data_IF_498789964998
#
_entry.id   IF_498789964998
#
_cell.length_a   1.000
_cell.length_b   1.000
_cell.length_c   1.000
_cell.angle_alpha   90.00
_cell.angle_beta   90.00
_cell.angle_gamma   90.00
#
_symmetry.space_group_name_H-M   'P 1'
#
loop_
_entity.id
_entity.type
_entity.pdbx_description
1 polymer ?
#
# COMPACT_ATOMS: atom_id res chain seq x y z
N UNK A 1 -23.43 -53.26 23.06
CA UNK A 1 -23.27 -51.98 23.70
C UNK A 1 -22.39 -50.91 23.38
N UNK A 2 -22.16 -50.22 22.17
CA UNK A 2 -21.59 -49.02 21.86
C UNK A 2 -20.10 -48.76 22.27
N UNK A 3 -19.46 -48.30 21.41
CA UNK A 3 -19.22 -46.64 20.57
C UNK A 3 -17.76 -46.62 19.41
N UNK A 4 -18.81 -46.21 17.98
CA UNK A 4 -17.77 -45.86 17.35
C UNK A 4 -17.20 -44.24 17.40
N UNK A 5 -15.99 -44.06 17.23
CA UNK A 5 -15.07 -43.05 16.99
C UNK A 5 -14.40 -42.54 16.02
N UNK A 6 -14.70 -42.32 15.02
CA UNK A 6 -14.66 -41.86 13.69
C UNK A 6 -13.77 -40.37 14.50
N UNK A 7 -12.44 -40.28 13.95
CA UNK A 7 -11.85 -38.97 14.40
C UNK A 7 -11.20 -38.26 12.54
N UNK A 8 -12.72 -37.71 12.74
CA UNK A 8 -12.44 -36.64 11.29
C UNK A 8 -11.52 -35.17 11.79
N UNK A 9 -9.79 -35.99 11.38
CA UNK A 9 -9.11 -34.93 11.36
C UNK A 9 -9.37 -33.53 9.80
N UNK A 10 -10.06 -32.71 10.42
CA UNK A 10 -10.51 -31.35 9.49
C UNK A 10 -8.93 -30.93 9.14
N UNK A 11 -8.97 -31.09 7.88
CA UNK A 11 -7.91 -30.35 7.06
C UNK A 11 -8.67 -28.79 7.13
N UNK A 12 -8.24 -28.12 7.61
CA UNK A 12 -8.54 -26.62 8.04
C UNK A 12 -6.95 -26.30 7.53
N UNK A 13 -6.50 -25.02 6.56
CA UNK A 13 -5.68 -24.25 6.28
C UNK A 13 -4.60 -24.22 5.01
N UNK A 14 -5.27 -24.00 4.38
CA UNK A 14 -4.53 -23.14 3.55
C UNK A 14 -5.48 -21.33 2.69
N UNK A 15 -6.56 -21.09 3.70
CA UNK A 15 -6.69 -19.70 3.41
C UNK A 15 -6.49 -19.26 3.67
N UNK A 16 -5.60 -18.88 4.92
CA UNK A 16 -4.43 -17.54 5.31
C UNK A 16 -3.79 -16.45 4.15
N UNK A 17 -3.51 -17.23 3.23
CA UNK A 17 -2.46 -16.51 2.13
C UNK A 17 -3.20 -16.16 0.94
N UNK A 18 -4.45 -16.53 0.75
CA UNK A 18 -5.07 -16.00 -0.20
C UNK A 18 -5.65 -14.57 -0.05
N UNK A 19 -6.02 -14.36 1.02
CA UNK A 19 -6.51 -13.15 1.61
C UNK A 19 -5.77 -12.12 1.04
N UNK A 20 -4.41 -12.01 1.74
CA UNK A 20 -3.15 -11.37 1.90
C UNK A 20 -2.60 -10.61 0.19
N UNK A 21 -2.73 -11.81 -0.91
CA UNK A 21 -2.14 -11.56 -2.31
C UNK A 21 -3.03 -10.86 -2.79
N UNK A 22 -4.32 -10.93 -2.53
CA UNK A 22 -5.73 -10.12 -3.01
C UNK A 22 -5.46 -8.47 -3.18
N UNK A 23 -4.99 -8.00 -1.44
CA UNK A 23 -5.24 -7.03 -1.59
C UNK A 23 -3.87 -5.93 -1.82
N UNK A 24 -2.86 -6.79 -2.00
CA UNK A 24 -1.69 -6.24 -2.44
C UNK A 24 -1.65 -6.33 -3.94
N UNK A 25 -2.38 -7.27 -4.98
CA UNK A 25 -2.65 -7.15 -6.53
C UNK A 25 -3.06 -6.10 -6.69
N UNK A 26 -4.48 -6.03 -5.80
CA UNK A 26 -5.21 -5.05 -6.04
C UNK A 26 -4.40 -3.42 -5.71
N UNK A 27 -3.83 -3.10 -4.73
CA UNK A 27 -2.82 -2.13 -4.36
C UNK A 27 -2.29 -1.35 -5.16
N UNK A 28 -1.66 -2.66 -6.18
CA UNK A 28 -0.49 -2.76 -7.31
C UNK A 28 -1.14 -1.97 -8.52
N UNK A 29 -2.60 -2.20 -8.61
CA UNK A 29 -3.12 -1.98 -9.91
C UNK A 29 -3.50 -0.79 -9.81
N UNK A 30 -3.81 -0.10 -8.69
CA UNK A 30 -3.85 1.14 -9.12
C UNK A 30 -2.51 2.28 -8.68
N UNK A 31 -1.37 1.67 -9.10
CA UNK A 31 0.01 2.53 -9.72
C UNK A 31 -0.38 2.80 -11.41
N UNK A 32 0.04 4.49 -11.26
CA UNK A 32 0.53 4.84 -12.72
C UNK A 32 0.97 3.80 -14.05
N UNK A 33 0.08 3.56 -14.95
CA UNK A 33 0.90 2.45 -16.19
C UNK A 33 2.55 2.93 -16.42
N UNK A 34 3.08 4.01 -16.42
CA UNK A 34 4.50 4.29 -16.83
C UNK A 34 4.96 4.01 -15.49
N UNK A 35 5.00 3.63 -14.33
CA UNK A 35 5.58 2.75 -12.96
C UNK A 35 5.93 1.34 -13.35
N UNK A 36 7.46 0.67 -13.31
CA UNK A 36 7.38 -0.62 -13.06
C UNK A 36 7.47 -0.78 -11.84
N UNK A 37 6.83 -1.59 -10.93
CA UNK A 37 7.35 -2.40 -9.93
C UNK A 37 8.46 -3.67 -9.90
N UNK A 38 9.31 -3.42 -9.31
CA UNK A 38 10.23 -4.58 -9.14
C UNK A 38 9.70 -5.25 -7.63
N UNK A 39 9.92 -5.28 -7.02
CA UNK A 39 9.64 -5.41 -5.38
C UNK A 39 8.65 -5.74 -3.93
N UNK A 40 7.62 -5.79 -3.76
CA UNK A 40 6.59 -5.30 -3.08
C UNK A 40 7.44 -5.56 -1.53
N UNK A 41 7.61 -4.32 -0.93
CA UNK A 41 8.36 -4.56 0.38
C UNK A 41 7.50 -4.21 1.66
N UNK A 42 6.35 -4.13 1.88
CA UNK A 42 5.17 -4.57 2.82
C UNK A 42 3.36 -4.16 2.34
N UNK A 43 2.63 -5.03 3.03
CA UNK A 43 1.72 -4.49 2.56
C UNK A 43 0.73 -4.98 4.14
N UNK A 44 -0.08 -4.19 4.03
CA UNK A 44 -0.96 -4.17 5.66
C UNK A 44 -2.27 -3.50 5.04
N UNK A 45 -3.29 -4.34 5.35
CA UNK A 45 -4.66 -3.97 5.66
C UNK A 45 -4.93 -3.35 7.54
N UNK A 46 -4.74 -2.29 7.71
CA UNK A 46 -4.46 -1.92 8.93
C UNK A 46 -6.09 -1.47 9.43
N UNK A 47 -6.33 -1.79 10.98
CA UNK A 47 -7.00 -1.14 11.87
C UNK A 47 -7.71 0.13 11.38
N UNK A 48 -8.70 0.64 11.13
CA UNK A 48 -9.06 1.96 11.02
C UNK A 48 -9.66 2.53 9.30
N UNK A 49 -10.24 1.01 8.36
CA UNK A 49 -10.67 1.20 7.16
C UNK A 49 -9.50 1.38 6.24
N UNK A 50 -8.45 1.41 6.44
CA UNK A 50 -6.84 1.65 5.36
C UNK A 50 -6.36 0.14 4.90
N UNK A 51 -6.11 0.46 3.35
CA UNK A 51 -5.24 -0.72 2.89
C UNK A 51 -4.14 -0.03 2.55
N UNK A 52 -3.01 -0.57 2.82
CA UNK A 52 -1.54 0.20 2.23
C UNK A 52 -0.41 -1.05 1.79
N UNK A 53 0.37 -0.51 0.63
CA UNK A 53 1.47 -1.25 0.02
C UNK A 53 2.38 -0.50 0.33
N UNK A 54 3.55 -0.78 0.11
CA UNK A 54 4.63 -0.17 -0.29
C UNK A 54 5.44 -1.06 -1.23
N UNK A 55 6.06 -0.68 -2.16
CA UNK A 55 6.73 -0.91 -3.13
C UNK A 55 8.23 -0.23 -3.48
N UNK A 56 9.44 -1.17 -4.00
CA UNK A 56 10.38 -0.34 -5.12
C UNK A 56 9.21 -0.40 -6.49
N UNK A 57 9.64 0.80 -7.20
CA UNK A 57 9.18 1.12 -8.19
C UNK A 57 10.15 1.76 -8.95
N UNK A 58 10.44 1.82 -10.24
CA UNK A 58 11.11 2.72 -11.29
C UNK A 58 10.03 3.63 -12.00
N UNK A 59 10.46 4.75 -12.40
CA UNK A 59 9.67 5.89 -13.31
C UNK A 59 9.98 6.42 -14.00
N UNK A 60 9.56 6.07 -15.87
CA UNK A 60 10.65 7.04 -16.77
C UNK A 60 10.89 8.71 -16.02
N UNK A 61 11.59 9.22 -17.07
CA UNK A 61 11.74 10.79 -16.57
C UNK A 61 10.60 11.19 -17.22
N UNK A 62 10.05 12.34 -16.33
CA UNK A 62 8.65 12.95 -17.27
C UNK A 62 7.25 12.12 -15.91
N UNK A 63 7.35 11.30 -15.50
CA UNK A 63 6.66 10.11 -14.57
C UNK A 63 6.29 10.72 -13.72
N UNK A 64 6.54 11.77 -13.00
CA UNK A 64 6.30 13.09 -11.73
C UNK A 64 5.61 14.05 -12.46
N UNK A 65 5.51 14.38 -13.60
CA UNK A 65 5.59 15.83 -14.00
C UNK A 65 4.12 16.85 -13.61
N UNK A 66 2.88 15.59 -14.00
CA UNK A 66 1.73 16.25 -13.36
C UNK A 66 1.58 15.48 -11.65
N UNK A 67 2.58 15.48 -11.42
CA UNK A 67 2.63 15.13 -9.42
C UNK A 67 2.57 15.98 -8.80
N UNK A 68 1.83 16.15 -7.85
CA UNK A 68 2.19 17.62 -6.66
C UNK A 68 3.18 17.29 -5.87
N UNK A 69 4.47 18.04 -5.35
CA UNK A 69 5.89 17.86 -5.06
C UNK A 69 5.29 17.94 -3.54
N UNK A 70 5.38 16.73 -2.40
CA UNK A 70 4.73 16.16 -1.01
C UNK A 70 5.71 17.10 0.02
N UNK A 71 4.93 18.72 0.20
CA UNK A 71 5.70 19.48 0.92
C UNK A 71 5.38 19.02 2.71
N UNK A 72 4.87 18.16 2.99
CA UNK A 72 4.41 17.78 4.73
C UNK A 72 3.88 16.13 4.08
N UNK A 73 3.66 15.32 5.40
CA UNK A 73 2.93 14.31 5.37
C UNK A 73 1.67 15.19 5.68
N UNK A 74 1.13 14.20 5.30
CA UNK A 74 -1.07 14.29 4.80
C UNK A 74 -1.67 14.77 6.35
N UNK A 75 -2.91 15.15 6.03
CA UNK A 75 -4.02 14.58 7.27
C UNK A 75 -3.90 13.57 8.38
N UNK A 76 -3.73 13.93 9.48
CA UNK A 76 -3.92 13.04 10.81
C UNK A 76 -4.26 11.47 10.33
N UNK A 77 -5.52 11.09 9.78
CA UNK A 77 -5.96 10.07 8.87
C UNK A 77 -5.27 9.10 8.11
N UNK A 78 -4.11 9.96 7.19
CA UNK A 78 -3.57 9.11 6.28
C UNK A 78 -1.97 8.68 7.07
N UNK A 79 -1.40 9.66 7.65
CA UNK A 79 -0.45 9.63 8.64
C UNK A 79 -0.31 8.24 9.46
N UNK A 80 -2.11 7.95 10.01
CA UNK A 80 -2.11 6.74 11.09
C UNK A 80 -1.87 5.96 10.46
N UNK A 81 -2.44 5.65 8.95
CA UNK A 81 -2.03 4.25 8.14
C UNK A 81 -0.57 3.96 8.25
N UNK A 82 0.08 5.06 8.26
CA UNK A 82 1.75 4.58 8.25
C UNK A 82 1.91 4.36 9.34
N UNK A 83 3.05 3.36 9.39
CA UNK A 83 4.19 3.31 10.62
C UNK A 83 4.95 4.35 10.76
N UNK A 84 5.50 4.34 12.12
CA UNK A 84 6.48 5.60 12.55
C UNK A 84 7.60 5.37 11.69
N UNK A 85 8.17 4.59 11.15
CA UNK A 85 9.79 4.47 10.25
C UNK A 85 9.25 4.48 9.23
N UNK A 86 7.86 4.51 8.56
CA UNK A 86 8.02 4.78 7.09
C UNK A 86 7.71 5.99 7.13
N UNK A 87 6.84 6.75 8.05
CA UNK A 87 6.32 8.44 8.43
C UNK A 87 7.89 8.91 8.45
N UNK A 88 8.64 8.87 9.25
CA UNK A 88 10.74 9.04 9.19
C UNK A 88 11.00 9.26 7.46
N UNK A 89 10.79 8.31 7.34
CA UNK A 89 11.44 8.17 5.60
C UNK A 89 10.73 9.12 5.11
N UNK A 90 9.40 9.47 5.03
CA UNK A 90 8.72 10.35 3.86
C UNK A 90 9.40 11.64 4.35
N UNK A 91 9.48 11.91 5.39
CA UNK A 91 9.61 13.41 6.33
C UNK A 91 11.28 13.61 5.57
N UNK A 92 12.19 12.46 5.43
CA UNK A 92 13.19 12.84 4.78
C UNK A 92 13.32 13.22 3.45
N UNK A 93 12.47 12.51 2.35
CA UNK A 93 12.59 12.78 1.30
C UNK A 93 11.75 13.68 0.55
N UNK A 94 10.94 14.05 1.88
CA UNK A 94 10.45 15.78 1.50
C UNK A 94 11.46 16.63 1.84
N UNK A 95 12.30 16.55 3.12
CA UNK A 95 12.92 17.34 3.43
C UNK A 95 14.57 17.30 2.05
N UNK A 96 14.47 16.46 1.48
CA UNK A 96 15.39 16.09 0.36
C UNK A 96 14.22 16.69 -1.19
N UNK A 97 13.36 17.05 -1.23
CA UNK A 97 12.17 17.43 -2.42
C UNK A 97 11.99 16.50 -3.38
N UNK A 98 12.07 15.00 -2.88
CA UNK A 98 12.15 13.74 -3.92
C UNK A 98 10.70 13.04 -3.65
N UNK A 99 10.10 13.82 -2.49
CA UNK A 99 8.60 12.94 -2.48
C UNK A 99 7.68 13.87 -2.96
N UNK A 100 6.77 13.23 -4.47
CA UNK A 100 6.08 13.56 -4.99
C UNK A 100 4.60 12.59 -4.32
N UNK A 101 3.53 13.42 -4.65
CA UNK A 101 2.07 12.78 -4.57
C UNK A 101 1.21 12.84 -5.62
N UNK A 102 0.62 12.05 -6.00
CA UNK A 102 -0.85 12.02 -6.27
C UNK A 102 -1.99 11.48 -5.92
N UNK A 103 -3.57 11.99 -5.97
CA UNK A 103 -4.48 11.48 -5.83
C UNK A 103 -5.22 11.16 -7.26
N UNK A 104 -5.94 9.10 -7.13
CA UNK A 104 -6.66 9.03 -8.22
C UNK A 104 -7.71 8.83 -7.53
N UNK A 105 -8.61 8.73 -8.93
CA UNK A 105 -9.99 8.34 -8.27
C UNK A 105 -10.38 7.67 -9.16
N UNK A 106 -10.63 6.28 -8.99
CA UNK A 106 -11.28 5.10 -9.47
C UNK A 106 -10.30 3.68 -9.26
N UNK A 107 -11.25 2.51 -9.52
CA UNK A 107 -12.34 2.52 -8.64
C UNK A 107 -12.91 2.94 -7.16
N UNK A 108 -11.23 3.52 -6.45
CA UNK A 108 -11.66 4.60 -4.88
C UNK A 108 -10.55 5.41 -5.23
N UNK A 109 -10.73 6.17 -4.21
CA UNK A 109 -10.02 6.93 -4.07
C UNK A 109 -8.37 6.40 -2.69
N UNK A 110 -7.34 6.53 -4.00
CA UNK A 110 -5.92 5.94 -3.77
C UNK A 110 -4.80 7.35 -3.78
N UNK A 111 -4.11 7.56 -2.60
CA UNK A 111 -3.44 8.46 -2.21
C UNK A 111 -1.90 7.57 -3.03
N UNK A 112 -0.93 8.18 -3.63
CA UNK A 112 -0.05 7.56 -4.16
C UNK A 112 1.41 8.47 -3.64
N UNK A 113 2.62 7.67 -3.15
CA UNK A 113 3.61 8.70 -2.46
C UNK A 113 4.48 7.90 -3.30
N UNK A 114 5.65 8.79 -3.54
CA UNK A 114 6.80 8.27 -4.46
C UNK A 114 7.71 9.02 -4.35
N UNK A 115 9.04 8.33 -3.77
CA UNK A 115 9.99 9.00 -3.42
C UNK A 115 11.34 8.73 -4.89
N UNK A 116 11.26 9.45 -5.06
CA UNK A 116 12.12 9.96 -7.12
C UNK A 116 13.55 9.43 -6.86
N UNK A 117 14.11 9.55 -5.50
CA UNK A 117 15.76 9.12 -5.08
C UNK A 117 16.11 7.61 -5.06
N UNK A 118 14.72 7.18 -4.22
CA UNK A 118 14.74 5.73 -3.89
C UNK A 118 14.21 4.70 -4.05
N UNK A 119 13.15 5.12 -5.21
CA UNK A 119 12.30 4.51 -5.65
C UNK A 119 11.47 4.15 -5.12
N UNK A 120 11.12 4.27 -3.69
CA UNK A 120 10.04 4.14 -2.77
C UNK A 120 8.49 4.45 -3.66
N UNK A 121 7.45 3.79 -3.37
CA UNK A 121 6.17 3.86 -3.95
C UNK A 121 5.41 3.48 -2.58
N UNK A 122 4.38 4.22 -2.54
CA UNK A 122 3.79 3.83 -1.16
C UNK A 122 2.16 4.17 -1.60
N UNK A 123 1.52 3.09 -1.66
CA UNK A 123 -0.04 3.40 -2.22
C UNK A 123 -1.06 3.20 -0.83
N UNK A 124 -1.95 4.51 -1.06
CA UNK A 124 -2.81 4.13 0.33
C UNK A 124 -4.39 4.31 -0.36
N UNK A 125 -5.53 3.66 0.35
CA UNK A 125 -6.91 3.62 0.31
C UNK A 125 -7.81 3.75 1.38
N UNK A 126 -8.32 4.98 1.77
CA UNK A 126 -8.76 4.89 2.91
C UNK A 126 -10.40 4.66 2.46
N UNK A 127 -11.19 3.42 2.97
CA UNK A 127 -12.60 2.90 3.00
C UNK A 127 -13.38 4.34 3.77
N UNK A 128 -14.43 4.73 2.55
CA UNK A 128 -14.93 5.68 3.19
C UNK A 128 -15.90 5.65 4.03
N UNK A 129 -15.82 5.76 5.47
CA UNK A 129 -17.44 5.63 6.41
C UNK A 129 -18.65 5.58 5.98
N UNK A 130 -19.58 4.77 5.31
CA UNK A 130 -20.64 4.54 4.49
C UNK A 130 -21.44 5.25 5.40
#
# INVERSE_FOLDING_TARGET
MTRFAFRLSVLLFPFALAACRVDVDHLQSLIPADFTVTETLSSESKRFNCQRATFIASAPPGATEDWTRLGRLFDAKLSACIELEEQLRWKQAIARQTAWWRVIQAPERAHIWYDSESGRLQVLTLQQDR
#
